data_IF_215141448409
#
_entry.id   IF_215141448409
#
_cell.length_a   1.000
_cell.length_b   1.000
_cell.length_c   1.000
_cell.angle_alpha   90.00
_cell.angle_beta   90.00
_cell.angle_gamma   90.00
#
_symmetry.space_group_name_H-M   'P 1'
#
loop_
_entity.id
_entity.type
_entity.pdbx_description
1 polymer ?
#
# COMPACT_ATOMS: atom_id res chain seq x y z
N UNK A 1 21.85 7.58 -23.40
CA UNK A 1 22.61 8.33 -22.41
C UNK A 1 22.54 7.80 -21.13
N UNK A 2 21.63 7.70 -20.47
CA UNK A 2 21.23 7.15 -19.19
C UNK A 2 21.57 5.92 -18.95
N UNK A 3 20.45 5.31 -19.87
CA UNK A 3 20.76 3.59 -20.47
C UNK A 3 22.20 2.85 -20.38
N UNK A 4 23.16 3.74 -21.68
CA UNK A 4 24.78 3.39 -21.97
C UNK A 4 25.37 3.71 -20.32
N UNK A 5 24.93 4.67 -19.31
CA UNK A 5 25.76 4.63 -17.91
C UNK A 5 25.27 3.25 -17.19
N UNK A 6 24.22 2.88 -17.09
CA UNK A 6 23.86 1.93 -16.51
C UNK A 6 24.25 0.43 -16.91
N UNK A 7 24.61 0.11 -18.18
CA UNK A 7 25.44 -0.59 -18.72
C UNK A 7 26.51 -1.01 -18.70
N UNK A 8 27.39 0.13 -18.06
CA UNK A 8 28.54 0.19 -18.07
C UNK A 8 29.47 -0.46 -16.91
N UNK A 9 28.20 -0.88 -15.75
CA UNK A 9 28.73 -1.60 -14.63
C UNK A 9 27.81 -2.33 -14.31
N UNK A 10 28.06 -3.18 -13.02
CA UNK A 10 27.17 -4.32 -12.54
C UNK A 10 26.00 -3.87 -11.95
N UNK A 11 25.19 -4.55 -12.01
CA UNK A 11 24.00 -4.28 -10.76
C UNK A 11 24.59 -4.25 -9.50
N UNK A 12 24.93 -4.89 -8.65
CA UNK A 12 25.78 -4.86 -7.52
C UNK A 12 26.26 -3.56 -7.59
N UNK A 13 27.31 -3.15 -8.08
CA UNK A 13 28.41 -2.07 -8.15
C UNK A 13 26.90 -0.28 -8.20
N UNK A 14 26.16 -0.61 -9.05
CA UNK A 14 25.45 0.65 -9.05
C UNK A 14 24.02 0.26 -7.99
N UNK A 15 23.72 -0.55 -7.64
CA UNK A 15 23.01 -0.67 -5.90
C UNK A 15 23.86 -0.32 -4.51
N UNK A 16 24.87 -0.39 -4.39
CA UNK A 16 26.25 0.33 -3.65
C UNK A 16 26.20 1.21 -4.02
N UNK A 17 26.50 1.94 -4.80
CA UNK A 17 26.88 3.66 -5.68
C UNK A 17 25.28 4.21 -5.08
N UNK A 18 24.35 3.95 -5.59
CA UNK A 18 22.70 4.98 -5.37
C UNK A 18 22.70 4.32 -3.69
N UNK A 19 22.74 3.19 -2.86
CA UNK A 19 22.54 3.71 -1.59
C UNK A 19 23.63 4.38 -0.74
N UNK A 20 24.76 4.61 -1.05
CA UNK A 20 25.75 5.14 0.10
C UNK A 20 25.34 6.45 -0.75
N UNK A 21 24.72 7.15 -1.59
CA UNK A 21 24.25 8.17 -1.93
C UNK A 21 22.93 8.85 -1.20
N UNK A 22 22.27 7.66 -0.58
CA UNK A 22 20.87 7.66 0.01
C UNK A 22 19.86 7.58 -1.08
N UNK A 23 20.21 6.72 -2.11
CA UNK A 23 19.27 7.12 -3.10
C UNK A 23 18.13 5.51 -3.12
N UNK A 24 17.32 5.37 -2.66
CA UNK A 24 16.72 4.39 -2.54
C UNK A 24 16.22 3.39 -4.12
N UNK A 25 17.22 2.09 -3.68
CA UNK A 25 16.93 1.27 -5.00
C UNK A 25 17.31 -0.07 -4.96
N UNK A 26 16.13 -0.51 -6.05
CA UNK A 26 16.38 -2.09 -5.55
C UNK A 26 15.81 -2.86 -6.63
N UNK A 27 16.64 -4.35 -6.48
CA UNK A 27 16.95 -4.86 -8.20
C UNK A 27 15.51 -5.47 -8.66
N UNK A 28 15.59 -5.74 -9.62
CA UNK A 28 13.74 -6.03 -10.27
C UNK A 28 14.04 -7.63 -10.40
N UNK A 29 12.98 -7.85 -9.25
CA UNK A 29 13.32 -9.48 -9.01
C UNK A 29 12.22 -10.41 -9.83
N UNK A 30 11.97 -11.71 -9.72
CA UNK A 30 10.92 -12.24 -9.99
C UNK A 30 10.50 -12.57 -8.57
N UNK A 31 8.29 -12.82 -8.83
CA UNK A 31 7.74 -13.32 -7.29
C UNK A 31 8.20 -14.25 -6.42
N UNK A 32 8.97 -15.24 -7.53
CA UNK A 32 9.55 -16.34 -6.79
C UNK A 32 10.61 -16.00 -5.70
N UNK A 33 11.26 -16.10 -6.68
CA UNK A 33 12.77 -14.77 -5.81
C UNK A 33 12.32 -14.42 -4.71
N UNK A 34 11.16 -13.34 -4.81
CA UNK A 34 10.91 -12.28 -3.45
C UNK A 34 10.44 -13.12 -2.44
N UNK A 35 9.34 -14.27 -2.56
CA UNK A 35 9.00 -15.05 -1.96
C UNK A 35 9.71 -15.59 -0.86
N UNK A 36 10.59 -16.52 -1.78
CA UNK A 36 12.16 -17.01 -1.06
C UNK A 36 12.87 -15.81 -0.42
N UNK A 37 13.12 -14.75 -0.48
CA UNK A 37 13.87 -13.64 -0.08
C UNK A 37 13.62 -13.62 1.57
N UNK A 38 15.26 -13.52 2.10
CA UNK A 38 15.42 -14.09 3.38
C UNK A 38 14.47 -12.47 4.35
N UNK A 39 14.40 -11.61 4.08
CA UNK A 39 13.38 -10.25 4.34
C UNK A 39 12.15 -11.00 4.69
N UNK A 40 11.34 -12.02 3.10
CA UNK A 40 10.08 -12.24 4.00
C UNK A 40 9.90 -13.39 4.97
N UNK A 41 11.00 -14.41 4.98
CA UNK A 41 11.05 -15.12 6.54
C UNK A 41 11.18 -14.50 7.61
N UNK A 42 12.43 -13.65 7.53
CA UNK A 42 12.09 -12.67 8.78
C UNK A 42 11.07 -11.65 9.51
N UNK A 43 10.39 -11.61 8.19
CA UNK A 43 8.99 -10.56 8.91
C UNK A 43 7.76 -11.70 8.86
N UNK A 44 7.63 -13.37 9.06
CA UNK A 44 6.72 -13.99 9.09
C UNK A 44 5.60 -14.36 7.41
N UNK A 45 6.23 -13.54 6.75
CA UNK A 45 5.70 -13.63 5.37
C UNK A 45 5.59 -14.32 4.69
N UNK A 46 6.56 -15.47 4.61
CA UNK A 46 6.17 -16.70 4.30
C UNK A 46 6.13 -17.41 5.13
N UNK A 47 5.31 -18.42 4.69
CA UNK A 47 4.58 -19.26 5.75
C UNK A 47 4.39 -21.18 4.69
N UNK A 48 4.98 -21.91 5.08
CA UNK A 48 4.48 -23.38 4.44
C UNK A 48 3.34 -23.84 5.24
N UNK A 49 2.24 -24.41 4.27
CA UNK A 49 1.06 -24.74 5.24
C UNK A 49 0.84 -25.85 4.43
N UNK A 50 0.26 -27.19 5.29
CA UNK A 50 -0.14 -28.14 4.59
C UNK A 50 -1.95 -27.87 4.26
N UNK A 51 -1.94 -28.39 3.14
CA UNK A 51 -3.48 -27.99 1.95
C UNK A 51 -3.38 -29.77 1.72
N UNK A 52 -4.10 -30.40 2.57
CA UNK A 52 -4.25 -31.72 1.69
C UNK A 52 -4.01 -32.99 0.83
N UNK A 53 -4.72 -32.87 -0.33
CA UNK A 53 -4.38 -33.31 -1.48
C UNK A 53 -3.58 -32.31 -2.18
N UNK A 54 -3.18 -31.09 -1.98
CA UNK A 54 -2.14 -30.48 -2.51
C UNK A 54 -0.68 -30.07 -1.66
N UNK A 55 -0.60 -31.11 -0.58
CA UNK A 55 0.67 -31.02 0.28
C UNK A 55 1.39 -29.93 0.51
N UNK A 56 2.43 -29.55 1.01
CA UNK A 56 2.63 -28.29 1.56
C UNK A 56 2.70 -27.04 0.48
N UNK A 57 2.26 -26.29 0.49
CA UNK A 57 1.98 -24.81 -0.08
C UNK A 57 2.63 -23.87 0.47
N UNK A 58 3.38 -22.92 -0.35
CA UNK A 58 3.60 -21.67 0.16
C UNK A 58 2.74 -20.65 0.16
N UNK A 59 2.35 -19.87 0.65
CA UNK A 59 1.70 -19.09 0.84
C UNK A 59 2.02 -17.26 1.84
N UNK A 60 1.40 -16.34 1.64
CA UNK A 60 1.66 -15.17 2.00
C UNK A 60 1.02 -15.28 3.29
N UNK A 61 2.21 -14.39 5.17
CA UNK A 61 1.47 -14.70 6.16
C UNK A 61 0.81 -13.51 6.31
N UNK A 62 0.66 -12.85 8.05
CA UNK A 62 -0.34 -11.96 7.80
C UNK A 62 0.29 -10.43 8.02
N UNK A 63 0.33 -9.70 6.91
CA UNK A 63 0.55 -8.51 6.75
C UNK A 63 0.63 -7.43 7.56
N UNK A 64 -0.42 -7.55 8.91
CA UNK A 64 -0.69 -6.76 9.85
C UNK A 64 -0.08 -7.22 11.20
N UNK A 65 1.03 -6.90 11.91
CA UNK A 65 0.71 -7.76 13.00
C UNK A 65 0.07 -6.51 14.56
N UNK A 66 -0.23 -6.98 15.25
CA UNK A 66 -1.01 -6.70 16.01
C UNK A 66 -1.05 -7.86 17.57
N UNK A 67 0.06 -6.34 18.34
CA UNK A 67 0.93 -6.75 19.76
C UNK A 67 -0.34 -8.06 20.20
N UNK A 68 -1.64 -7.06 20.90
CA UNK A 68 -2.49 -8.02 22.02
C UNK A 68 -3.19 -9.15 20.97
N UNK A 69 -3.68 -8.97 19.59
CA UNK A 69 -4.08 -9.92 19.05
C UNK A 69 -3.79 -10.26 17.99
N UNK A 70 -2.49 -11.33 18.34
CA UNK A 70 -1.94 -11.58 16.61
C UNK A 70 -2.52 -12.46 15.63
N UNK A 71 -2.57 -11.97 14.22
CA UNK A 71 -3.07 -12.78 13.29
C UNK A 71 -2.37 -14.33 13.43
N UNK A 72 -3.36 -15.32 12.70
CA UNK A 72 -2.61 -16.26 11.89
C UNK A 72 -3.43 -16.88 11.22
N UNK A 73 -2.20 -17.74 10.18
CA UNK A 73 -2.99 -18.44 8.94
C UNK A 73 -3.48 -19.75 9.93
N UNK A 74 -4.51 -19.49 9.86
CA UNK A 74 -5.48 -21.00 9.92
C UNK A 74 -5.66 -22.61 9.42
N UNK A 75 -5.26 -22.00 8.21
CA UNK A 75 -5.19 -23.12 7.11
C UNK A 75 -5.14 -22.81 5.83
N UNK A 76 -5.51 -23.36 4.71
CA UNK A 76 -5.47 -23.50 3.92
C UNK A 76 -6.87 -23.26 3.38
N UNK A 77 -7.20 -22.54 1.95
CA UNK A 77 -8.40 -21.97 1.41
C UNK A 77 -9.38 -23.29 1.41
N UNK A 78 -10.61 -23.27 2.33
CA UNK A 78 -11.50 -24.48 1.98
C UNK A 78 -11.25 -24.96 0.28
N UNK A 79 -11.94 -25.96 0.34
CA UNK A 79 -11.71 -26.73 -1.09
C UNK A 79 -13.28 -25.72 -1.79
N UNK A 80 -13.14 -25.55 -2.78
CA UNK A 80 -14.37 -24.73 -3.77
C UNK A 80 -15.11 -25.21 -3.12
N UNK A 81 -16.47 -25.46 -2.75
CA UNK A 81 -17.88 -26.19 -2.24
C UNK A 81 -18.65 -25.95 -3.83
N UNK A 82 -18.85 -27.63 -3.71
CA UNK A 82 -19.66 -27.71 -5.04
C UNK A 82 -21.06 -27.23 -4.93
N UNK A 83 -21.63 -26.95 -3.72
CA UNK A 83 -23.11 -26.13 -3.23
C UNK A 83 -22.31 -24.98 -2.47
N UNK A 84 -23.33 -23.86 -3.07
CA UNK A 84 -22.90 -22.53 -2.39
C UNK A 84 -23.07 -22.71 -0.94
N UNK A 85 -21.47 -22.17 -0.24
CA UNK A 85 -22.15 -22.43 1.35
C UNK A 85 -23.43 -22.00 2.01
N UNK A 86 -23.75 -22.72 3.14
CA UNK A 86 -24.95 -22.45 4.09
C UNK A 86 -24.94 -21.16 4.69
N UNK A 87 -23.53 -19.87 4.29
CA UNK A 87 -23.81 -18.67 4.68
C UNK A 87 -24.22 -17.69 3.32
N UNK A 88 -25.02 -18.28 2.45
CA UNK A 88 -25.17 -17.42 1.63
C UNK A 88 -27.13 -18.40 1.66
N UNK A 89 -27.71 -19.11 1.83
CA UNK A 89 -28.84 -18.59 2.97
C UNK A 89 -28.39 -17.75 4.08
N UNK A 90 -29.82 -16.83 4.18
CA UNK A 90 -29.36 -16.00 4.73
C UNK A 90 -29.56 -16.14 6.30
N UNK A 91 -28.50 -17.26 6.81
CA UNK A 91 -28.37 -17.17 8.06
C UNK A 91 -28.22 -15.68 8.95
N UNK A 92 -29.87 -15.27 9.31
CA UNK A 92 -29.41 -13.71 9.87
C UNK A 92 -28.16 -13.61 10.45
N UNK A 93 -27.46 -12.58 10.03
CA UNK A 93 -26.76 -12.26 10.66
C UNK A 93 -26.58 -11.69 11.98
N UNK A 94 -26.05 -13.20 13.46
CA UNK A 94 -26.38 -12.80 14.42
C UNK A 94 -26.09 -10.93 15.01
N UNK A 95 -27.19 -10.34 15.07
CA UNK A 95 -27.84 -8.59 15.24
C UNK A 95 -27.06 -8.45 17.13
N UNK A 96 -26.36 -9.67 17.41
CA UNK A 96 -25.61 -9.32 18.91
C UNK A 96 -24.04 -8.61 18.19
N UNK A 97 -24.50 -7.30 19.07
CA UNK A 97 -22.71 -6.32 18.59
C UNK A 97 -22.00 -7.28 19.02
N UNK A 98 -21.15 -7.72 19.00
CA UNK A 98 -19.67 -8.48 19.45
C UNK A 98 -18.96 -7.22 20.78
N UNK A 99 -19.25 -7.95 21.99
CA UNK A 99 -19.13 -7.01 23.04
C UNK A 99 -18.77 -5.51 23.19
N UNK A 100 -20.06 -4.63 23.39
CA UNK A 100 -19.97 -3.61 23.73
C UNK A 100 -19.05 -3.24 25.25
N UNK A 101 -17.97 -3.85 25.05
CA UNK A 101 -17.22 -3.12 26.15
C UNK A 101 -16.83 -1.47 25.79
N UNK A 102 -17.36 -0.95 26.18
CA UNK A 102 -17.45 0.18 26.20
C UNK A 102 -15.54 1.07 26.18
N UNK A 103 -15.42 0.97 24.78
CA UNK A 103 -13.96 2.21 24.41
C UNK A 103 -15.22 3.47 25.33
N UNK A 104 -14.75 3.85 26.12
CA UNK A 104 -15.01 4.80 27.38
C UNK A 104 -15.62 5.84 26.78
N UNK A 105 -16.95 5.94 27.39
CA UNK A 105 -18.26 6.89 26.80
C UNK A 105 -17.42 8.28 26.95
N UNK A 106 -16.91 8.62 25.91
CA UNK A 106 -16.78 10.81 25.52
C UNK A 106 -17.48 10.96 24.38
N UNK A 107 -18.74 10.22 24.41
CA UNK A 107 -19.94 10.65 24.00
C UNK A 107 -20.47 11.62 24.49
N UNK A 108 -20.45 12.66 23.79
CA UNK A 108 -20.77 14.54 24.30
C UNK A 108 -20.78 14.83 22.89
N UNK A 109 -21.54 14.88 21.75
CA UNK A 109 -22.11 15.59 20.66
C UNK A 109 -22.65 14.94 19.39
N UNK A 110 -23.31 15.38 19.88
CA UNK A 110 -24.88 14.58 18.74
C UNK A 110 -24.93 15.59 17.86
N UNK A 111 -24.35 14.70 16.52
CA UNK A 111 -24.92 15.12 14.85
C UNK A 111 -23.67 14.02 14.06
N UNK A 112 -24.86 14.43 13.45
CA UNK A 112 -24.32 13.48 11.94
C UNK A 112 -22.78 12.87 11.95
N UNK A 113 -22.62 11.53 12.77
CA UNK A 113 -21.01 11.28 12.86
C UNK A 113 -20.63 9.70 11.99
N UNK A 114 -19.88 9.46 11.57
CA UNK A 114 -19.70 7.64 10.76
C UNK A 114 -19.68 6.93 12.08
N UNK A 115 -19.18 5.48 11.71
CA UNK A 115 -18.89 4.64 12.49
C UNK A 115 -17.60 5.04 13.70
N UNK A 116 -16.65 5.65 13.16
CA UNK A 116 -15.42 6.51 14.10
C UNK A 116 -15.72 7.60 14.41
N UNK A 117 -17.13 8.09 14.71
CA UNK A 117 -17.51 9.62 15.57
C UNK A 117 -17.12 9.65 16.84
N UNK A 118 -16.20 10.76 17.29
CA UNK A 118 -15.87 10.46 18.72
C UNK A 118 -13.77 10.43 18.52
N UNK A 119 -13.88 9.48 17.88
CA UNK A 119 -12.28 9.03 17.73
C UNK A 119 -11.37 9.90 17.51
N UNK A 120 -10.32 10.12 18.01
CA UNK A 120 -9.07 11.29 17.95
C UNK A 120 -8.00 10.66 17.23
N UNK A 121 -7.35 10.82 16.36
CA UNK A 121 -6.03 10.24 15.17
C UNK A 121 -4.68 11.56 15.26
N UNK A 122 -3.96 11.32 15.71
CA UNK A 122 -2.69 11.83 15.31
C UNK A 122 -1.84 11.46 13.58
N UNK A 123 -1.89 12.14 12.63
CA UNK A 123 -1.40 11.20 11.77
C UNK A 123 0.20 12.09 11.65
N UNK A 124 0.77 11.64 11.68
CA UNK A 124 2.49 12.16 11.85
C UNK A 124 3.20 11.40 10.31
N UNK A 125 2.53 10.43 9.83
CA UNK A 125 3.01 10.28 8.58
C UNK A 125 2.84 11.15 7.47
N UNK A 126 4.00 11.04 6.56
CA UNK A 126 4.41 11.33 5.26
C UNK A 126 4.33 11.02 4.26
N UNK A 127 4.11 11.93 3.10
CA UNK A 127 3.81 11.14 1.65
C UNK A 127 2.48 10.90 1.38
N UNK A 128 2.62 9.39 1.53
CA UNK A 128 1.21 8.84 0.90
C UNK A 128 0.68 7.60 2.40
N UNK A 129 1.30 6.39 2.66
CA UNK A 129 0.82 5.26 3.12
C UNK A 129 -0.12 5.97 4.76
N UNK A 130 0.99 6.89 5.34
CA UNK A 130 0.22 7.28 6.58
C UNK A 130 -0.73 7.80 6.45
N UNK A 131 -0.83 9.11 5.65
CA UNK A 131 -2.08 10.27 4.85
C UNK A 131 -2.91 9.36 4.54
N UNK A 132 -3.01 8.64 3.85
CA UNK A 132 -3.87 7.74 3.45
C UNK A 132 -4.91 7.11 4.59
N UNK A 133 -4.18 6.16 5.40
CA UNK A 133 -5.01 5.63 6.49
C UNK A 133 -5.40 7.06 7.41
N UNK A 134 -4.90 7.78 7.86
CA UNK A 134 -5.94 9.24 7.99
C UNK A 134 -6.68 9.32 7.62
N UNK A 135 -6.55 9.80 6.26
CA UNK A 135 -7.97 9.68 5.37
C UNK A 135 -9.05 8.74 5.12
N UNK A 136 -8.94 7.61 5.18
CA UNK A 136 -9.71 6.64 5.82
C UNK A 136 -10.45 6.97 6.72
N UNK A 137 -9.67 7.38 8.19
CA UNK A 137 -10.16 7.20 9.30
C UNK A 137 -11.02 8.69 9.41
N UNK A 138 -10.66 9.50 8.59
CA UNK A 138 -11.82 11.08 8.87
C UNK A 138 -12.84 10.45 8.26
N UNK A 139 -13.22 9.97 6.54
CA UNK A 139 -13.78 9.76 5.90
C UNK A 139 -14.94 8.64 6.53
N UNK A 140 -14.76 7.71 7.88
CA UNK A 140 -15.15 7.33 8.99
C UNK A 140 -15.80 7.47 9.66
N UNK A 141 -15.52 9.09 10.10
CA UNK A 141 -15.77 9.92 10.81
C UNK A 141 -14.98 10.27 12.23
N UNK A 142 -13.72 9.80 12.28
CA UNK A 142 -12.89 10.53 12.88
C UNK A 142 -12.31 12.00 12.89
N UNK A 143 -11.74 12.69 14.30
CA UNK A 143 -11.06 13.42 13.96
C UNK A 143 -9.68 13.29 14.00
N UNK A 144 -8.87 13.66 12.75
CA UNK A 144 -7.81 13.39 12.04
C UNK A 144 -7.32 14.58 12.17
N UNK A 145 -5.99 14.91 12.98
CA UNK A 145 -4.69 15.76 13.15
C UNK A 145 -3.68 15.70 12.33
N UNK A 146 -3.33 16.07 11.27
CA UNK A 146 -2.16 15.94 10.40
C UNK A 146 -1.48 16.81 11.15
N UNK A 147 0.10 16.11 11.58
CA UNK A 147 1.22 16.75 12.39
C UNK A 147 2.35 16.90 11.69
N UNK A 148 2.46 17.92 10.94
CA UNK A 148 3.76 18.30 10.13
C UNK A 148 4.69 19.28 10.61
N UNK A 149 5.97 18.71 9.74
CA UNK A 149 7.02 19.84 9.97
C UNK A 149 6.62 21.14 9.32
N UNK A 150 7.35 22.05 10.08
CA UNK A 150 7.27 23.70 9.70
C UNK A 150 7.32 24.21 8.41
N UNK A 151 8.27 23.19 7.91
CA UNK A 151 7.66 23.54 6.12
C UNK A 151 7.23 22.52 5.46
N UNK A 152 6.10 22.14 6.36
CA UNK A 152 5.25 20.78 5.75
C UNK A 152 5.69 19.60 4.77
N UNK A 153 4.24 18.97 4.82
CA UNK A 153 4.60 17.67 3.67
C UNK A 153 5.58 17.73 2.25
N UNK A 154 6.43 16.91 2.24
CA UNK A 154 6.88 17.35 0.87
C UNK A 154 6.09 16.98 0.21
N UNK A 155 5.21 16.05 -0.17
CA UNK A 155 4.34 15.72 -0.95
C UNK A 155 3.19 16.74 -1.29
N UNK A 156 3.59 17.97 -0.55
CA UNK A 156 2.23 19.44 -0.70
C UNK A 156 2.46 19.59 -2.13
N UNK A 157 1.50 19.55 -2.83
CA UNK A 157 1.12 19.84 -4.05
C UNK A 157 -0.39 19.48 -4.67
N UNK A 158 0.06 19.38 -6.47
CA UNK A 158 -1.46 18.35 -6.77
C UNK A 158 -1.18 17.16 -6.62
N UNK A 159 -2.31 16.69 -5.85
CA UNK A 159 -2.52 15.16 -5.10
C UNK A 159 -2.42 15.24 -3.78
N UNK A 160 -1.70 16.12 -2.98
CA UNK A 160 -1.70 15.85 -1.44
C UNK A 160 -3.54 15.85 -1.11
N UNK A 161 -4.20 16.51 -1.63
CA UNK A 161 -5.53 16.69 -1.37
C UNK A 161 -6.33 14.86 -1.12
N UNK A 162 -5.82 14.43 -2.31
CA UNK A 162 -6.39 12.96 -2.35
C UNK A 162 -5.75 12.10 -1.68
N UNK A 163 -4.87 12.14 -0.81
CA UNK A 163 -4.34 11.68 0.75
C UNK A 163 -4.54 11.97 2.01
N UNK A 164 -4.79 13.27 2.01
CA UNK A 164 -5.14 13.96 3.17
C UNK A 164 -6.43 14.60 3.70
N UNK A 165 -7.35 14.18 2.46
CA UNK A 165 -8.95 14.73 2.57
C UNK A 165 -9.09 14.62 4.01
N UNK A 166 -9.85 15.49 4.38
CA UNK A 166 -11.11 15.29 5.64
C UNK A 166 -9.79 15.34 7.02
N UNK A 167 -8.56 15.30 7.17
CA UNK A 167 -7.51 15.76 8.03
C UNK A 167 -7.58 17.21 8.47
N UNK A 168 -7.17 17.47 9.47
CA UNK A 168 -6.60 19.27 9.98
C UNK A 168 -5.02 18.98 10.13
N UNK A 169 -4.25 19.90 9.24
CA UNK A 169 -2.80 20.20 9.09
C UNK A 169 -2.85 20.97 10.56
N UNK A 170 -1.91 20.78 11.23
CA UNK A 170 -1.33 21.15 12.29
C UNK A 170 0.72 21.18 12.19
N UNK A 171 0.91 22.26 12.08
CA UNK A 171 2.80 22.32 12.05
C UNK A 171 3.23 22.44 13.36
N UNK A 172 4.41 21.21 13.80
CA UNK A 172 5.16 21.66 15.11
C UNK A 172 6.54 20.80 14.68
N UNK A 173 7.60 21.55 14.98
CA UNK A 173 8.63 20.77 14.71
C UNK A 173 9.11 19.80 15.94
N UNK A 174 8.54 18.90 15.55
CA UNK A 174 9.26 17.34 16.68
C UNK A 174 10.60 16.98 17.08
N UNK A 175 11.44 18.23 16.19
CA UNK A 175 13.07 17.82 16.88
C UNK A 175 13.15 18.87 17.96
N UNK A 176 12.43 19.90 18.15
CA UNK A 176 12.55 20.57 19.09
C UNK A 176 11.42 20.33 20.57
N UNK A 177 12.19 20.54 21.78
CA UNK A 177 11.71 20.22 22.59
C UNK A 177 10.39 20.57 23.19
N UNK A 178 10.20 21.49 22.88
CA UNK A 178 8.87 22.18 22.76
C UNK A 178 7.62 21.11 21.90
N UNK A 179 8.11 21.22 20.92
CA UNK A 179 7.13 20.38 19.71
C UNK A 179 6.99 18.96 19.99
N UNK A 180 7.99 18.17 21.11
CA UNK A 180 7.82 17.17 21.31
C UNK A 180 6.42 17.39 22.88
N UNK A 181 6.90 18.17 23.72
CA UNK A 181 6.12 18.18 24.48
C UNK A 181 4.57 18.60 23.88
N UNK A 182 4.18 19.40 22.63
CA UNK A 182 3.18 19.77 23.33
C UNK A 182 2.71 18.38 21.99
N UNK A 183 3.22 17.73 21.50
CA UNK A 183 2.66 16.68 20.69
C UNK A 183 2.11 15.56 21.68
N UNK A 184 2.77 15.21 22.75
CA UNK A 184 2.74 14.56 23.95
C UNK A 184 1.49 15.07 25.17
N UNK A 185 1.34 16.54 24.86
CA UNK A 185 -0.01 17.09 25.62
C UNK A 185 -1.28 16.53 24.65
N UNK A 186 -1.07 16.95 23.12
CA UNK A 186 -2.13 16.35 22.27
C UNK A 186 -2.42 14.70 22.27
N UNK A 187 -1.31 14.09 22.34
CA UNK A 187 -1.72 12.30 22.78
C UNK A 187 -2.46 11.91 24.05
N UNK A 188 -2.09 12.79 25.04
CA UNK A 188 -3.04 12.54 26.42
C UNK A 188 -4.34 12.10 26.16
N UNK A 189 -5.11 12.75 24.98
CA UNK A 189 -6.06 13.11 24.87
C UNK A 189 -6.81 12.19 23.01
N UNK A 190 -5.66 11.52 22.40
CA UNK A 190 -5.82 10.88 21.28
C UNK A 190 -6.35 9.45 21.44
N UNK A 191 -7.01 8.51 20.62
CA UNK A 191 -7.04 7.38 20.78
C UNK A 191 -5.85 6.86 19.79
N UNK A 192 -5.37 6.78 18.86
CA UNK A 192 -4.70 6.69 17.71
C UNK A 192 -3.47 7.92 17.49
N UNK A 193 -2.04 7.01 17.37
CA UNK A 193 -0.98 7.58 16.38
C UNK A 193 -0.76 6.87 15.67
N UNK A 194 -0.40 7.47 13.93
CA UNK A 194 -0.03 6.93 12.81
C UNK A 194 0.90 7.28 12.51
N UNK A 195 1.91 6.58 12.25
CA UNK A 195 3.56 7.47 11.35
C UNK A 195 3.39 5.82 10.34
N UNK A 196 4.62 6.03 9.35
CA UNK A 196 5.21 5.54 8.43
C UNK A 196 6.67 6.14 8.34
N UNK A 197 7.60 6.57 9.70
CA UNK A 197 8.82 7.02 9.77
C UNK A 197 9.98 5.17 9.48
N UNK A 198 10.91 5.35 9.43
CA UNK A 198 12.06 4.32 9.23
C UNK A 198 11.73 3.98 10.98
N UNK A 199 12.17 2.70 11.53
CA UNK A 199 12.13 2.31 12.43
C UNK A 199 13.51 2.47 13.25
N UNK A 200 13.30 3.09 14.44
CA UNK A 200 13.72 3.94 15.80
C UNK A 200 13.46 5.38 15.77
N UNK A 201 13.01 6.04 13.93
CA UNK A 201 12.93 7.39 14.67
C UNK A 201 11.77 8.03 15.37
N UNK A 202 10.71 7.57 15.76
CA UNK A 202 10.24 7.49 16.74
C UNK A 202 10.69 7.63 18.27
N UNK A 203 11.78 6.59 18.52
CA UNK A 203 12.02 6.52 19.57
C UNK A 203 13.29 7.55 19.96
N UNK A 204 14.32 7.95 18.84
CA UNK A 204 15.22 9.42 18.53
C UNK A 204 14.07 10.18 19.12
N UNK A 205 12.72 10.65 18.70
CA UNK A 205 11.80 11.74 19.13
C UNK A 205 11.25 11.63 20.47
N UNK A 206 11.49 10.40 20.88
CA UNK A 206 11.18 10.11 22.65
C UNK A 206 9.38 10.63 22.29
N UNK A 207 8.75 9.58 20.73
CA UNK A 207 7.13 9.39 20.79
C UNK A 207 7.29 7.97 20.49
N UNK A 208 8.23 6.91 20.65
CA UNK A 208 7.55 5.30 20.75
C UNK A 208 6.63 5.37 21.16
N UNK A 209 6.37 3.84 21.05
CA UNK A 209 4.93 3.21 21.82
C UNK A 209 5.36 3.50 23.17
N UNK A 210 6.25 3.36 23.97
CA UNK A 210 6.66 3.27 25.13
C UNK A 210 6.15 4.56 25.89
N UNK A 211 6.59 5.79 25.38
CA UNK A 211 6.52 6.95 25.84
C UNK A 211 5.24 7.53 25.32
N UNK A 212 4.72 7.01 24.26
CA UNK A 212 2.95 7.47 24.35
C UNK A 212 2.06 6.51 25.36
N UNK A 213 2.31 5.76 25.81
CA UNK A 213 1.63 4.53 26.78
C UNK A 213 1.80 5.34 28.07
N UNK A 214 2.74 5.55 28.47
CA UNK A 214 3.45 6.16 29.61
C UNK A 214 2.40 7.49 29.82
N UNK A 215 1.90 8.73 28.76
CA UNK A 215 0.99 9.75 28.98
C UNK A 215 -0.85 9.05 28.49
N UNK A 216 -0.80 8.22 27.99
CA UNK A 216 -2.02 7.50 27.64
C UNK A 216 -2.04 6.02 27.32
N UNK A 217 -2.52 5.61 28.78
CA UNK A 217 -2.11 3.82 28.48
C UNK A 217 -2.95 3.23 27.66
N UNK A 218 -4.12 3.87 26.96
CA UNK A 218 -5.34 2.94 26.13
C UNK A 218 -4.71 3.58 24.48
N UNK A 219 -3.85 4.14 24.36
CA UNK A 219 -3.34 4.52 23.32
C UNK A 219 -3.02 3.38 22.17
N UNK A 220 -3.46 3.35 20.79
CA UNK A 220 -3.23 2.51 19.81
C UNK A 220 -1.94 3.31 19.07
N UNK A 221 -0.99 2.55 18.64
CA UNK A 221 0.25 3.23 17.72
C UNK A 221 0.39 2.01 16.46
N UNK A 222 0.21 2.90 15.39
CA UNK A 222 -0.07 2.09 14.39
C UNK A 222 1.20 2.87 13.27
N UNK A 223 2.42 1.85 13.19
CA UNK A 223 3.31 2.03 12.27
C UNK A 223 3.50 1.31 11.02
N UNK A 224 3.62 2.10 10.16
CA UNK A 224 3.62 1.47 8.31
C UNK A 224 5.39 1.40 7.80
N UNK A 225 5.54 0.38 7.69
CA UNK A 225 7.07 0.33 7.53
C UNK A 225 7.31 -0.47 6.04
N UNK A 226 8.23 -0.22 5.43
CA UNK A 226 7.96 -0.89 3.59
C UNK A 226 8.19 -1.94 3.58
N UNK A 227 9.46 -2.62 4.72
CA UNK A 227 10.29 -4.11 5.04
C UNK A 227 9.80 -4.67 6.53
N UNK A 228 9.05 -3.70 7.31
CA UNK A 228 9.47 -4.47 8.73
C UNK A 228 10.11 -3.82 9.50
N UNK A 229 10.53 -4.33 10.90
CA UNK A 229 11.35 -3.94 12.05
C UNK A 229 12.50 -4.99 11.79
N UNK A 230 12.44 -6.03 11.35
CA UNK A 230 13.37 -7.21 11.77
C UNK A 230 13.70 -8.01 10.08
N UNK A 231 14.81 -7.98 10.15
CA UNK A 231 15.22 -9.10 9.15
C UNK A 231 16.88 -8.01 8.36
N UNK A 232 16.99 -8.69 7.47
CA UNK A 232 18.34 -7.74 6.69
C UNK A 232 17.96 -6.28 6.02
N UNK A 233 16.78 -5.95 5.40
CA UNK A 233 16.39 -4.82 5.30
C UNK A 233 15.25 -4.21 6.20
N UNK A 234 15.05 -4.75 7.46
CA UNK A 234 14.12 -3.78 8.08
C UNK A 234 14.21 -2.43 8.78
N UNK A 235 15.71 -2.16 8.61
CA UNK A 235 16.08 -0.38 8.59
C UNK A 235 16.12 0.24 7.27
N UNK A 236 15.80 -0.65 6.21
CA UNK A 236 16.22 -0.05 4.93
C UNK A 236 15.05 1.30 4.82
N UNK A 237 14.86 1.94 3.64
CA UNK A 237 14.38 2.42 2.74
C UNK A 237 13.01 1.76 1.94
N UNK A 238 11.91 1.91 2.66
CA UNK A 238 10.72 1.01 1.69
C UNK A 238 10.08 2.49 0.63
N UNK A 239 10.43 2.28 -0.33
CA UNK A 239 9.40 3.21 -1.15
C UNK A 239 8.78 2.31 -1.88
N UNK A 240 7.35 2.43 -2.22
CA UNK A 240 6.49 1.27 -3.41
C UNK A 240 7.44 1.31 -4.88
N UNK A 241 8.13 2.06 -5.45
CA UNK A 241 8.79 1.94 -6.54
C UNK A 241 9.89 0.28 -6.28
N UNK A 242 10.52 0.46 -4.83
CA UNK A 242 11.77 -0.67 -4.64
C UNK A 242 11.08 -1.57 -4.38
N UNK A 243 9.64 -1.67 -3.34
CA UNK A 243 9.01 -2.60 -3.00
C UNK A 243 8.15 -3.71 -4.37
N UNK A 244 7.33 -2.69 -5.41
CA UNK A 244 7.46 -2.92 -6.97
C UNK A 244 8.41 -3.82 -7.70
N UNK A 245 9.30 -3.17 -7.61
CA UNK A 245 10.31 -3.78 -8.29
C UNK A 245 10.87 -5.15 -7.37
N UNK A 246 11.06 -4.87 -6.48
CA UNK A 246 11.55 -6.63 -5.90
C UNK A 246 10.79 -7.78 -5.44
N UNK A 247 9.07 -7.18 -5.09
CA UNK A 247 8.42 -8.40 -5.14
C UNK A 247 8.00 -8.99 -6.58
N UNK A 248 8.60 -8.44 -7.66
CA UNK A 248 8.70 -9.05 -9.12
C UNK A 248 7.23 -8.56 -9.72
N UNK A 249 6.57 -7.70 -9.06
CA UNK A 249 5.43 -7.24 -9.48
C UNK A 249 5.76 -6.08 -11.52
N UNK A 250 6.87 -5.30 -11.22
CA UNK A 250 7.46 -4.59 -11.90
C UNK A 250 7.73 -5.65 -13.23
N UNK A 251 8.48 -6.69 -12.99
CA UNK A 251 8.79 -7.64 -13.64
C UNK A 251 7.10 -8.65 -14.41
N UNK A 252 6.63 -8.66 -13.78
CA UNK A 252 4.98 -9.33 -14.46
C UNK A 252 4.10 -8.28 -14.96
N UNK A 253 4.48 -7.28 -14.70
CA UNK A 253 3.53 -6.15 -15.20
C UNK A 253 4.08 -5.99 -16.77
N UNK A 254 5.86 -5.91 -16.85
CA UNK A 254 6.71 -5.69 -18.08
C UNK A 254 6.06 -6.75 -19.07
N UNK A 255 5.33 -8.67 -18.62
CA UNK A 255 5.22 -9.42 -20.08
C UNK A 255 4.17 -8.90 -20.35
N UNK A 256 3.13 -8.43 -20.01
CA UNK A 256 2.31 -8.09 -20.57
C UNK A 256 2.14 -7.20 -21.32
N UNK A 257 3.38 -5.25 -21.51
CA UNK A 257 3.33 -4.71 -22.68
C UNK A 257 4.10 -5.56 -23.48
N UNK A 258 4.85 -6.45 -22.88
CA UNK A 258 5.81 -7.65 -24.80
C UNK A 258 5.10 -8.09 -25.46
N UNK A 259 3.90 -8.47 -24.48
CA UNK A 259 3.40 -10.22 -25.19
C UNK A 259 2.22 -9.04 -25.83
N UNK A 260 1.37 -7.92 -25.53
CA UNK A 260 0.28 -7.16 -25.96
C UNK A 260 1.08 -6.30 -27.51
N UNK A 261 2.50 -5.87 -27.71
CA UNK A 261 3.56 -5.89 -28.90
C UNK A 261 3.14 -6.82 -29.73
N UNK A 262 3.67 -8.43 -29.38
CA UNK A 262 3.87 -9.01 -29.98
C UNK A 262 2.71 -9.53 -30.48
N UNK A 263 1.44 -9.29 -29.87
CA UNK A 263 0.09 -9.49 -30.56
C UNK A 263 -0.38 -8.54 -31.72
N UNK A 264 0.15 -7.54 -31.05
CA UNK A 264 -0.23 -5.99 -32.64
C UNK A 264 1.44 -6.56 -33.86
N UNK A 265 2.09 -6.75 -33.62
CA UNK A 265 2.86 -7.37 -34.63
C UNK A 265 2.84 -8.76 -35.46
N UNK A 266 1.97 -9.75 -34.43
CA UNK A 266 1.38 -10.36 -35.64
C UNK A 266 0.46 -10.36 -36.12
N UNK A 267 -0.63 -9.36 -35.65
CA UNK A 267 -2.00 -8.84 -36.20
C UNK A 267 -1.28 -7.72 -36.85
N UNK A 268 -0.88 -7.17 -37.58
CA UNK A 268 -0.56 -6.37 -38.38
C UNK A 268 0.58 -7.25 -39.58
N UNK A 269 0.98 -8.10 -39.04
CA UNK A 269 1.70 -9.15 -40.06
C UNK A 269 0.49 -9.84 -40.97
N UNK A 270 -0.60 -10.24 -40.26
CA UNK A 270 -1.60 -10.98 -40.53
C UNK A 270 -2.16 -10.19 -41.75
N UNK A 271 -2.19 -8.85 -41.07
CA UNK A 271 -3.53 -8.25 -41.85
C UNK A 271 -2.70 -7.63 -43.68
N UNK A 272 -1.26 -7.69 -42.74
CA UNK A 272 -0.05 -7.19 -44.11
C UNK A 272 -0.23 -8.47 -45.42
N UNK A 273 -0.26 -9.77 -44.82
CA UNK A 273 -0.32 -10.65 -46.00
C UNK A 273 -1.64 -10.85 -46.48
N UNK A 274 -2.38 -10.92 -45.50
CA UNK A 274 -4.48 -10.69 -46.31
C UNK A 274 -4.34 -9.34 -47.29
N UNK A 275 -4.29 -8.61 -46.92
CA UNK A 275 -3.76 -7.48 -48.00
C UNK A 275 -2.99 -7.50 -48.98
N UNK A 276 -2.17 -8.64 -48.97
CA UNK A 276 -1.19 -8.67 -50.49
C UNK A 276 -1.66 -9.98 -51.07
N UNK A 277 -2.63 -10.73 -50.50
CA UNK A 277 -3.32 -12.17 -50.87
C UNK A 277 -4.74 -11.33 -51.77
N UNK A 278 -5.03 -10.46 -51.54
CA UNK A 278 -6.47 -9.87 -52.35
C UNK A 278 -6.11 -9.53 -53.71
N UNK A 279 -6.80 -9.79 -54.53
CA UNK A 279 -7.02 -9.35 -55.79
C UNK A 279 -7.37 -7.89 -55.82
N UNK A 280 -6.86 -7.38 -57.04
CA UNK A 280 -7.70 -6.19 -57.50
C UNK A 280 -8.73 -6.25 -57.71
N UNK A 281 -10.03 -5.31 -56.28
CA UNK A 281 -11.01 -5.07 -56.93
C UNK A 281 -11.43 -4.24 -57.69
N UNK A 282 -12.92 -4.09 -58.78
CA UNK A 282 -12.66 -3.51 -59.94
C UNK A 282 -13.08 -1.97 -59.23
N UNK A 283 -13.57 -0.65 -59.79
CA UNK A 283 -13.18 0.45 -59.77
C UNK A 283 -14.79 0.58 -59.59
N UNK A 284 -15.50 0.78 -58.65
CA UNK A 284 -17.07 1.17 -58.52
C UNK A 284 -17.91 1.64 -57.44
N UNK A 285 -18.26 2.72 -57.41
CA UNK A 285 -18.74 3.44 -56.97
C UNK A 285 -19.53 3.52 -55.23
N UNK A 286 -19.49 4.97 -54.35
CA UNK A 286 -19.58 5.23 -53.23
C UNK A 286 -21.14 4.64 -52.75
N UNK A 287 -21.10 4.23 -51.78
CA UNK A 287 -22.03 4.23 -50.63
C UNK A 287 -21.90 4.49 -49.35
N UNK A 288 -22.62 5.83 -48.84
CA UNK A 288 -22.75 6.01 -47.56
C UNK A 288 -23.42 5.21 -46.34
N UNK A 289 -22.96 4.82 -45.60
CA UNK A 289 -23.58 3.75 -44.30
C UNK A 289 -23.01 3.77 -42.81
N UNK A 290 -23.36 4.05 -42.34
CA UNK A 290 -22.91 4.51 -40.74
C UNK A 290 -22.13 3.25 -40.50
N UNK A 291 -20.92 3.54 -39.73
CA UNK A 291 -20.74 2.50 -38.50
C UNK A 291 -19.61 3.27 -37.55
N UNK A 292 -20.68 3.05 -35.95
CA UNK A 292 -20.44 3.49 -34.73
C UNK A 292 -18.68 2.82 -34.34
N UNK A 293 -17.95 2.94 -34.68
CA UNK A 293 -16.61 2.26 -33.85
C UNK A 293 -16.81 3.06 -32.41
N UNK A 294 -16.54 2.34 -31.60
CA UNK A 294 -16.49 3.37 -30.19
C UNK A 294 -14.84 3.22 -30.25
N UNK A 295 -14.73 4.52 -30.07
CA UNK A 295 -13.16 5.16 -29.79
C UNK A 295 -13.06 4.58 -28.49
N UNK A 296 -12.19 3.35 -28.07
CA UNK A 296 -10.84 3.63 -27.30
C UNK A 296 -10.01 4.15 -27.01
N UNK A 297 -10.20 5.23 -26.33
CA UNK A 297 -8.59 5.84 -26.24
C UNK A 297 -8.52 5.57 -24.88
N UNK A 298 -6.98 5.09 -24.66
CA UNK A 298 -6.32 4.70 -23.48
C UNK A 298 -5.44 5.38 -23.28
N UNK A 299 -5.40 7.14 -23.03
CA UNK A 299 -5.07 8.11 -21.87
C UNK A 299 -3.97 7.11 -20.80
N UNK A 300 -2.80 7.52 -21.10
CA UNK A 300 -1.09 7.20 -20.37
C UNK A 300 -1.67 8.98 -19.73
N UNK A 301 -2.30 8.76 -18.32
CA UNK A 301 -1.96 9.76 -17.65
C UNK A 301 -0.49 9.61 -16.79
N UNK A 302 0.59 10.07 -16.88
CA UNK A 302 1.34 10.20 -15.76
C UNK A 302 2.14 11.20 -16.20
N UNK A 303 2.15 12.28 -15.32
CA UNK A 303 2.75 13.69 -15.35
C UNK A 303 2.43 14.35 -14.15
#
# INVERSE_FOLDING_TARGET
RIADVFRSDTRASWLGRLGAAGCPAGPVLKRGDWLDHPQLEAIGMRIDVECGEHGPVVMPGVPVILHSTPGRVQGCAPPRATEPPSIWTEAQWATTPASTTRLGARAAGGGAGGPLAGVRVLDLGAIIAGPFAGALLAELGATVIKVEPLGGDSFRGPGFAAYNKGQRGLAIDLQHAKGREALLALARSTDIVIDNYRPGVLKRLGLDWSELREVNPDIVSVSITGFGDRGPLGGEPGFDPVVQAMSGMMSAQSVLHRTCQRRRSRRRDRARRLARAAPPAPQGRRAEGDDIAGRHVCGAAGG
#
